data_IF_040455457008
#
_entry.id   IF_040455457008
#
_cell.length_a   1.000
_cell.length_b   1.000
_cell.length_c   1.000
_cell.angle_alpha   90.00
_cell.angle_beta   90.00
_cell.angle_gamma   90.00
#
_symmetry.space_group_name_H-M   'P 1'
#
loop_
_entity.id
_entity.type
_entity.pdbx_description
1 polymer ?
#
# COMPACT_ATOMS: atom_id res chain seq x y z
N UNK A 1 40.13 20.02 -9.56
CA UNK A 1 39.03 21.16 -9.08
C UNK A 1 38.20 21.52 -10.30
N UNK A 2 38.52 21.65 -11.38
CA UNK A 2 37.73 22.56 -12.88
C UNK A 2 37.08 20.76 -13.24
N UNK A 3 38.02 20.04 -13.41
CA UNK A 3 37.69 18.92 -13.99
C UNK A 3 36.38 17.85 -13.38
N UNK A 4 36.96 18.24 -11.53
CA UNK A 4 35.72 17.34 -11.16
C UNK A 4 34.05 17.99 -10.75
N UNK A 5 34.26 19.16 -11.29
CA UNK A 5 33.09 19.66 -11.29
C UNK A 5 32.47 19.57 -12.89
N UNK A 6 33.22 19.15 -13.29
CA UNK A 6 32.74 18.86 -14.96
C UNK A 6 31.69 17.24 -15.22
N UNK A 7 32.90 16.45 -14.30
CA UNK A 7 32.60 15.04 -14.08
C UNK A 7 31.10 15.01 -13.57
N UNK A 8 30.91 15.77 -12.36
CA UNK A 8 29.92 16.05 -11.44
C UNK A 8 28.52 16.14 -12.57
N UNK A 9 28.85 17.27 -12.94
CA UNK A 9 27.79 17.46 -13.93
C UNK A 9 27.03 16.69 -14.84
N UNK A 10 28.07 16.32 -15.44
CA UNK A 10 27.46 14.97 -16.71
C UNK A 10 26.88 13.83 -15.68
N UNK A 11 27.95 13.24 -14.57
CA UNK A 11 26.52 12.43 -13.65
C UNK A 11 25.16 12.87 -13.61
N UNK A 12 24.97 14.11 -13.02
CA UNK A 12 23.86 14.93 -12.75
C UNK A 12 22.91 14.62 -14.04
N UNK A 13 23.23 14.91 -15.36
CA UNK A 13 22.86 15.08 -16.33
C UNK A 13 22.30 13.49 -16.85
N UNK A 14 23.36 12.59 -16.59
CA UNK A 14 22.89 11.49 -16.71
C UNK A 14 21.98 10.72 -15.74
N UNK A 15 21.79 10.68 -14.61
CA UNK A 15 20.65 10.66 -13.63
C UNK A 15 19.46 10.98 -14.10
N UNK A 16 19.37 12.46 -14.35
CA UNK A 16 18.13 13.11 -14.86
C UNK A 16 17.76 12.91 -16.02
N UNK A 17 18.62 12.10 -16.81
CA UNK A 17 17.97 11.45 -18.33
C UNK A 17 17.51 9.65 -17.15
N UNK A 18 17.87 9.36 -17.26
CA UNK A 18 17.30 7.96 -16.30
C UNK A 18 16.08 8.07 -15.80
N UNK A 19 16.21 9.22 -14.69
CA UNK A 19 14.60 8.97 -14.28
C UNK A 19 13.70 10.26 -15.00
N UNK A 20 14.01 10.91 -15.96
CA UNK A 20 12.80 10.84 -16.65
C UNK A 20 12.60 9.87 -18.09
N UNK A 21 13.54 8.95 -18.42
CA UNK A 21 13.11 7.24 -19.05
C UNK A 21 12.52 6.35 -17.74
N UNK A 22 12.46 6.46 -16.66
CA UNK A 22 11.82 6.12 -15.68
C UNK A 22 10.34 5.81 -15.74
N UNK A 23 9.73 7.41 -15.85
CA UNK A 23 8.89 8.12 -15.66
C UNK A 23 7.78 8.10 -16.83
N UNK A 24 8.55 8.10 -17.62
CA UNK A 24 8.24 7.61 -18.83
C UNK A 24 7.07 6.36 -19.33
N UNK A 25 8.22 5.06 -18.67
CA UNK A 25 7.95 3.97 -18.88
C UNK A 25 6.53 3.47 -17.66
N UNK A 26 6.68 3.74 -16.78
CA UNK A 26 5.65 4.46 -15.67
C UNK A 26 4.39 5.24 -16.14
N UNK A 27 4.58 5.94 -16.50
CA UNK A 27 3.21 7.05 -17.13
C UNK A 27 2.49 5.60 -18.96
N UNK A 28 3.72 5.33 -19.46
CA UNK A 28 2.77 4.31 -20.39
C UNK A 28 2.69 2.95 -19.65
N UNK A 29 3.18 2.47 -18.47
CA UNK A 29 2.45 1.44 -18.03
C UNK A 29 0.83 2.05 -17.34
N UNK A 30 1.26 2.68 -16.61
CA UNK A 30 -0.50 3.80 -15.92
C UNK A 30 -1.25 3.77 -17.09
N UNK A 31 -1.14 4.21 -18.25
CA UNK A 31 -2.28 4.72 -19.50
C UNK A 31 -2.33 3.14 -19.90
N UNK A 32 -1.87 2.23 -19.68
CA UNK A 32 -2.43 0.92 -20.76
C UNK A 32 -3.45 0.24 -19.60
N UNK A 33 -2.67 0.60 -18.17
CA UNK A 33 -3.65 0.41 -16.91
C UNK A 33 -5.25 0.54 -17.08
N UNK A 34 -5.08 1.74 -16.96
CA UNK A 34 -6.06 2.80 -17.31
C UNK A 34 -6.98 2.25 -18.57
N UNK A 35 -6.70 2.24 -19.65
CA UNK A 35 -7.36 1.98 -20.78
C UNK A 35 -7.80 0.34 -20.91
N UNK A 36 -7.05 -0.81 -20.23
CA UNK A 36 -7.76 -2.03 -19.91
C UNK A 36 -8.74 -2.06 -19.19
N UNK A 37 -9.10 -1.26 -17.52
CA UNK A 37 -9.89 -0.59 -16.76
C UNK A 37 -11.34 -0.20 -17.63
N UNK A 38 -10.89 0.72 -18.70
CA UNK A 38 -11.96 1.26 -19.37
C UNK A 38 -12.64 0.77 -20.47
N UNK A 39 -11.60 -0.39 -20.88
CA UNK A 39 -12.20 -1.63 -21.59
C UNK A 39 -13.22 -2.37 -21.25
N UNK A 40 -12.87 -2.60 -19.91
CA UNK A 40 -13.34 -3.97 -19.17
C UNK A 40 -15.16 -3.10 -18.43
N UNK A 41 -15.47 -2.05 -18.72
CA UNK A 41 -16.62 -1.21 -18.61
C UNK A 41 -17.92 -1.37 -19.65
N UNK A 42 -18.12 -2.34 -19.39
CA UNK A 42 -19.27 -2.79 -20.42
C UNK A 42 -20.87 -2.05 -19.91
N UNK A 43 -21.35 -1.20 -19.86
CA UNK A 43 -22.61 -0.51 -19.67
C UNK A 43 -23.58 -2.26 -19.41
N UNK A 44 -23.71 -2.33 -17.98
CA UNK A 44 -24.62 -3.14 -17.78
C UNK A 44 -26.07 -2.35 -17.45
N UNK A 45 -26.51 -2.70 -19.07
CA UNK A 45 -27.85 -2.10 -19.12
C UNK A 45 -28.72 -3.31 -18.22
N UNK A 46 -28.96 -2.52 -17.32
CA UNK A 46 -29.84 -2.79 -16.06
C UNK A 46 -31.45 -3.21 -17.03
N UNK A 47 -32.18 -3.79 -17.08
CA UNK A 47 -33.29 -3.63 -17.44
C UNK A 47 -34.47 -2.95 -16.68
N UNK A 48 -34.94 -1.75 -16.71
CA UNK A 48 -35.49 -1.55 -15.63
C UNK A 48 -37.15 -2.12 -16.00
N UNK A 49 -37.02 -3.31 -14.70
CA UNK A 49 -39.06 -3.63 -14.59
C UNK A 49 -39.62 -2.64 -14.16
N UNK A 50 -40.88 -2.50 -14.69
CA UNK A 50 -41.58 -0.87 -14.12
C UNK A 50 -42.28 -1.45 -12.80
N UNK A 51 -42.00 -1.35 -11.37
CA UNK A 51 -42.47 -1.16 -10.11
C UNK A 51 -41.62 -0.99 -8.84
N UNK A 52 -40.80 -0.78 -8.71
CA UNK A 52 -39.88 -0.63 -7.52
C UNK A 52 -40.10 0.77 -6.76
N UNK A 53 -40.56 0.88 -5.54
CA UNK A 53 -41.44 2.10 -4.70
C UNK A 53 -39.92 2.95 -4.16
N UNK A 54 -39.83 3.76 -4.41
CA UNK A 54 -38.05 4.59 -4.60
C UNK A 54 -37.81 4.93 -3.19
N UNK A 55 -37.57 3.57 -2.36
CA UNK A 55 -37.37 3.93 -0.84
C UNK A 55 -36.73 2.83 0.22
N UNK A 56 -36.56 1.80 -0.82
CA UNK A 56 -35.95 0.78 -0.14
C UNK A 56 -34.38 0.60 0.05
N UNK A 57 -33.79 0.96 1.18
CA UNK A 57 -33.05 0.90 1.68
C UNK A 57 -32.43 0.09 0.45
N UNK A 58 -30.93 0.88 -0.17
CA UNK A 58 -30.14 -0.15 -1.14
C UNK A 58 -28.86 -1.32 0.33
N UNK A 59 -29.37 -2.08 1.06
CA UNK A 59 -28.41 -2.80 1.01
C UNK A 59 -26.84 -3.29 -0.33
N UNK A 60 -26.56 -1.68 0.19
CA UNK A 60 -24.99 -1.84 -0.43
C UNK A 60 -24.22 -3.80 -0.39
N UNK A 61 -24.50 -4.47 -0.89
CA UNK A 61 -23.74 -5.85 -1.02
C UNK A 61 -22.18 -5.64 -0.75
N UNK A 62 -22.05 -4.88 0.20
CA UNK A 62 -20.25 -5.31 0.49
C UNK A 62 -20.48 -6.43 1.22
N UNK A 63 -21.18 -7.36 0.57
CA UNK A 63 -21.64 -9.03 0.72
C UNK A 63 -19.42 -9.34 0.02
N UNK A 64 -18.13 -8.64 -0.03
CA UNK A 64 -16.84 -9.14 0.57
C UNK A 64 -17.13 -10.04 0.90
N UNK A 65 -16.83 -11.37 0.21
CA UNK A 65 -17.30 -12.68 1.04
C UNK A 65 -15.72 -13.03 2.54
N UNK A 66 -15.65 -12.37 3.46
CA UNK A 66 -14.99 -12.39 4.70
C UNK A 66 -14.20 -13.70 4.44
N UNK A 67 -12.89 -13.93 3.49
CA UNK A 67 -12.17 -15.01 3.85
C UNK A 67 -11.31 -15.29 5.10
N UNK A 68 -10.92 -15.85 5.65
CA UNK A 68 -10.43 -16.75 6.72
C UNK A 68 -9.62 -15.45 7.34
N UNK A 69 -10.17 -15.69 8.60
CA UNK A 69 -10.19 -14.02 9.42
C UNK A 69 -8.30 -14.13 10.00
N UNK A 70 -7.49 -13.83 9.64
CA UNK A 70 -6.13 -13.87 10.57
C UNK A 70 -6.24 -12.99 11.46
N UNK A 71 -5.59 -14.04 12.31
CA UNK A 71 -5.40 -14.04 13.88
C UNK A 71 -4.56 -12.28 14.14
N UNK A 72 -4.86 -11.64 15.06
CA UNK A 72 -4.09 -10.13 15.34
C UNK A 72 -2.56 -10.36 15.50
N UNK A 73 -1.63 -9.96 15.50
CA UNK A 73 -0.07 -9.95 15.80
C UNK A 73 -0.06 -9.85 17.16
N UNK A 74 0.91 -10.28 18.09
CA UNK A 74 1.05 -10.20 19.52
C UNK A 74 1.76 -8.84 19.62
N UNK A 75 1.70 -8.49 20.90
CA UNK A 75 3.12 -7.57 21.24
C UNK A 75 4.12 -8.16 21.15
N UNK A 76 5.28 -7.00 20.58
CA UNK A 76 6.54 -7.16 20.40
C UNK A 76 7.69 -6.28 21.33
N UNK A 77 8.75 -6.34 22.00
CA UNK A 77 9.20 -5.80 23.37
C UNK A 77 10.79 -5.70 22.65
N UNK A 78 11.10 -5.76 21.56
CA UNK A 78 12.47 -5.71 20.96
C UNK A 78 13.18 -6.39 21.05
N UNK A 79 13.16 -8.22 21.69
CA UNK A 79 13.60 -9.10 21.90
C UNK A 79 14.09 -9.82 20.70
N UNK A 80 15.43 -9.49 20.12
CA UNK A 80 16.04 -10.24 19.10
C UNK A 80 16.09 -11.59 18.78
N UNK A 81 16.41 -12.23 17.33
CA UNK A 81 16.21 -13.32 17.58
C UNK A 81 14.98 -13.86 17.02
N UNK A 82 14.62 -15.35 17.45
CA UNK A 82 13.17 -15.84 16.73
C UNK A 82 11.81 -14.86 17.25
N UNK A 83 12.09 -14.35 18.28
CA UNK A 83 10.88 -14.01 18.65
C UNK A 83 10.22 -12.48 17.67
N UNK A 84 11.69 -11.30 17.24
CA UNK A 84 11.67 -10.52 16.15
C UNK A 84 11.34 -11.23 14.71
N UNK A 85 11.46 -12.43 14.14
CA UNK A 85 11.19 -13.21 13.04
C UNK A 85 9.40 -13.66 13.31
N UNK A 86 9.43 -14.21 14.35
CA UNK A 86 7.72 -14.46 14.41
C UNK A 86 7.07 -12.97 14.50
N UNK A 87 7.39 -11.94 15.20
CA UNK A 87 6.66 -10.51 15.07
C UNK A 87 6.74 -10.06 13.16
N UNK A 88 7.43 -10.03 12.95
CA UNK A 88 7.75 -9.66 11.16
C UNK A 88 7.03 -10.42 10.47
N UNK A 89 7.00 -12.24 10.33
CA UNK A 89 5.89 -12.73 9.69
C UNK A 89 4.69 -12.73 10.17
N UNK A 90 4.18 -12.51 11.75
CA UNK A 90 2.79 -11.94 12.02
C UNK A 90 2.26 -10.92 11.55
N UNK A 91 3.21 -9.45 11.17
CA UNK A 91 2.91 -8.22 10.63
C UNK A 91 2.73 -8.46 9.26
N UNK A 92 3.45 -9.14 7.94
CA UNK A 92 3.21 -9.29 7.17
C UNK A 92 2.29 -9.93 6.68
N UNK A 93 1.67 -11.60 7.27
CA UNK A 93 0.53 -12.08 7.06
C UNK A 93 -0.52 -11.47 6.99
N UNK A 94 -0.79 -10.41 8.25
CA UNK A 94 -1.92 -9.74 8.71
C UNK A 94 -2.23 -8.64 7.40
N UNK A 95 -0.94 -7.96 7.04
CA UNK A 95 -0.79 -7.18 5.59
C UNK A 95 -0.88 -7.77 4.54
N UNK A 96 -0.91 -8.70 4.39
CA UNK A 96 -0.82 -9.60 2.88
C UNK A 96 -2.64 -9.94 2.80
N UNK A 97 -3.23 -10.66 4.39
CA UNK A 97 -4.59 -10.83 4.27
C UNK A 97 -5.53 -9.56 4.03
N UNK A 98 -4.93 -8.41 4.42
CA UNK A 98 -5.61 -7.51 4.15
C UNK A 98 -5.45 -6.01 3.45
N UNK A 99 -5.04 -6.48 1.88
CA UNK A 99 -4.53 -5.52 0.81
C UNK A 99 -5.75 -4.13 1.31
N UNK A 100 -6.62 -4.40 1.08
CA UNK A 100 -7.63 -3.01 1.15
C UNK A 100 -7.30 -2.43 2.45
N UNK A 101 -6.82 -2.85 3.59
CA UNK A 101 -6.72 -1.95 4.83
C UNK A 101 -4.82 -1.24 4.51
N UNK A 102 -4.11 -1.54 3.94
CA UNK A 102 -2.99 -1.10 3.44
C UNK A 102 -2.60 -0.72 2.36
N UNK A 103 -3.14 0.44 1.83
CA UNK A 103 -3.27 0.89 0.28
C UNK A 103 -1.23 1.44 0.53
N UNK A 104 -1.00 1.78 1.42
CA UNK A 104 0.49 2.37 0.58
C UNK A 104 1.55 1.91 2.27
N UNK A 105 2.87 2.35 2.38
CA UNK A 105 3.81 1.78 2.84
C UNK A 105 3.39 2.81 4.43
N UNK A 106 2.83 4.18 4.29
CA UNK A 106 2.53 4.66 5.73
C UNK A 106 1.37 3.70 6.77
N UNK A 107 0.73 3.33 6.30
CA UNK A 107 -0.48 2.53 6.67
C UNK A 107 0.10 1.14 7.36
N UNK A 108 0.90 0.33 6.69
CA UNK A 108 1.97 -0.83 7.42
C UNK A 108 3.03 0.03 8.20
N UNK A 109 3.78 0.68 8.26
CA UNK A 109 4.34 1.15 8.96
C UNK A 109 3.37 1.97 10.32
N UNK A 110 2.56 2.48 10.00
CA UNK A 110 1.51 2.27 11.26
C UNK A 110 1.04 1.48 12.06
N UNK A 111 0.85 0.16 11.72
CA UNK A 111 0.03 -0.63 12.24
C UNK A 111 1.72 -1.65 12.63
N UNK A 112 2.60 -1.64 11.77
CA UNK A 112 3.84 -2.19 12.50
C UNK A 112 3.87 -1.70 13.80
N UNK A 113 4.21 -0.44 13.91
CA UNK A 113 4.43 0.16 15.20
C UNK A 113 3.66 0.33 16.43
N UNK A 114 2.47 0.38 15.93
CA UNK A 114 1.04 0.05 16.99
C UNK A 114 1.14 -0.97 18.31
N UNK A 115 2.11 -2.04 17.15
CA UNK A 115 1.98 -3.54 18.22
C UNK A 115 3.98 -3.64 18.74
N UNK A 116 4.34 -2.82 18.83
CA UNK A 116 5.16 -2.50 19.47
C UNK A 116 4.84 -2.23 20.68
N UNK A 117 5.96 -2.79 21.99
CA UNK A 117 5.97 -2.61 23.23
C UNK A 117 7.22 -2.27 24.10
N UNK A 118 7.74 -1.58 25.22
CA UNK A 118 8.32 -1.68 26.16
C UNK A 118 9.53 -0.92 24.85
N UNK A 119 10.99 -1.06 24.91
CA UNK A 119 11.91 -0.91 24.25
C UNK A 119 11.47 -0.69 22.77
N UNK A 120 11.01 -1.44 22.26
CA UNK A 120 10.94 -1.29 20.99
C UNK A 120 10.28 -0.08 20.73
N UNK A 121 9.08 -0.01 21.37
CA UNK A 121 7.73 0.72 21.46
C UNK A 121 8.87 2.33 21.46
N UNK A 122 9.66 2.46 22.51
CA UNK A 122 10.56 3.44 23.19
C UNK A 122 11.66 3.93 22.21
N UNK A 123 12.03 3.15 21.28
CA UNK A 123 12.98 3.49 20.04
C UNK A 123 12.12 3.98 18.74
N UNK A 124 10.60 3.34 18.42
CA UNK A 124 10.15 4.12 17.77
C UNK A 124 9.27 5.38 17.99
N UNK A 125 9.58 5.85 18.97
CA UNK A 125 8.64 7.07 19.13
C UNK A 125 9.73 8.38 18.29
N UNK A 126 10.67 8.78 18.07
CA UNK A 126 10.86 9.84 17.21
C UNK A 126 10.50 9.98 16.11
N UNK A 127 10.26 8.41 15.51
CA UNK A 127 9.59 8.19 14.38
C UNK A 127 8.07 8.07 13.97
N UNK A 128 7.36 7.70 14.96
CA UNK A 128 6.17 8.18 15.07
C UNK A 128 5.43 9.39 15.25
N UNK A 129 6.10 10.59 15.47
CA UNK A 129 5.73 11.88 15.73
C UNK A 129 5.96 12.79 13.55
N UNK A 130 6.30 11.93 12.97
CA UNK A 130 6.79 12.01 11.34
C UNK A 130 6.17 11.79 10.73
N UNK A 131 5.03 10.29 11.21
CA UNK A 131 4.11 9.64 10.24
C UNK A 131 3.08 9.89 9.91
#
# INVERSE_FOLDING_TARGET
MADDAAALRARVDELAASIQEERGLRQRAEAELAAARAGMVAPAVVPIVPGQPPNAPQILDDTTAKGPKIGLPDKYDGTRGPKAEVYVTQIGLYVLSNPRMFPNDRSRIIFSISYLTGQASEWAQPFTTKL
#
